data_IF_058648185765
#
_entry.id   IF_058648185765
#
_cell.length_a   1.000
_cell.length_b   1.000
_cell.length_c   1.000
_cell.angle_alpha   90.00
_cell.angle_beta   90.00
_cell.angle_gamma   90.00
#
_symmetry.space_group_name_H-M   'P 1'
#
loop_
_entity.id
_entity.type
_entity.pdbx_description
1 polymer ?
#
# COMPACT_ATOMS: atom_id res chain seq x y z
N UNK A 1 -5.56 -2.54 -6.12
CA UNK A 1 -6.90 -2.50 -5.87
C UNK A 1 -7.66 -3.92 -6.36
N UNK A 2 -8.77 -3.81 -5.57
CA UNK A 2 -9.62 -5.57 -5.69
C UNK A 2 -10.18 -5.00 -6.76
N UNK A 3 -10.57 -4.03 -7.33
CA UNK A 3 -11.87 -3.72 -8.51
C UNK A 3 -10.76 -3.83 -9.49
N UNK A 4 -9.71 -3.25 -10.00
CA UNK A 4 -8.94 -3.92 -10.90
C UNK A 4 -8.54 -5.56 -11.24
N UNK A 5 -8.75 -5.99 -9.92
CA UNK A 5 -8.20 -7.22 -10.12
C UNK A 5 -9.61 -8.55 -10.72
N UNK A 6 -10.56 -7.82 -9.90
CA UNK A 6 -12.14 -8.55 -10.09
C UNK A 6 -12.29 -8.18 -12.00
N UNK A 7 -12.24 -6.98 -12.65
CA UNK A 7 -11.73 -6.45 -13.71
C UNK A 7 -11.34 -7.44 -14.49
N UNK A 8 -9.88 -7.68 -14.58
CA UNK A 8 -9.24 -8.99 -14.92
C UNK A 8 -9.57 -10.13 -15.01
N UNK A 9 -9.97 -10.42 -14.08
CA UNK A 9 -10.78 -12.20 -14.17
C UNK A 9 -12.04 -11.92 -14.85
N UNK A 10 -12.96 -10.92 -15.09
CA UNK A 10 -13.69 -10.94 -16.01
C UNK A 10 -13.28 -11.33 -17.18
N UNK A 11 -12.08 -10.15 -17.40
CA UNK A 11 -11.31 -9.72 -19.17
C UNK A 11 -11.50 -11.69 -19.67
N UNK A 12 -10.04 -12.29 -18.44
CA UNK A 12 -9.63 -13.64 -18.85
C UNK A 12 -11.09 -14.81 -18.71
N UNK A 13 -12.51 -14.85 -18.04
CA UNK A 13 -13.08 -15.47 -18.02
C UNK A 13 -13.91 -15.26 -19.88
N UNK A 14 -14.08 -14.17 -19.97
CA UNK A 14 -14.64 -13.31 -21.20
C UNK A 14 -13.87 -13.53 -22.42
N UNK A 15 -12.43 -13.69 -22.45
CA UNK A 15 -11.68 -14.32 -23.68
C UNK A 15 -11.76 -16.02 -23.58
N UNK A 16 -11.84 -16.92 -22.58
CA UNK A 16 -11.40 -18.23 -22.78
C UNK A 16 -13.15 -18.51 -22.60
N UNK A 17 -13.98 -18.01 -22.75
CA UNK A 17 -15.55 -18.57 -22.74
C UNK A 17 -15.85 -19.20 -21.56
N UNK A 18 -15.68 -18.88 -20.42
CA UNK A 18 -15.90 -19.50 -19.53
C UNK A 18 -16.99 -18.25 -18.20
N UNK A 19 -17.63 -19.08 -17.65
CA UNK A 19 -18.49 -18.52 -16.31
C UNK A 19 -17.64 -18.02 -15.63
N UNK A 20 -17.49 -17.09 -14.70
CA UNK A 20 -16.97 -16.41 -13.74
C UNK A 20 -16.57 -17.19 -12.20
N UNK A 21 -15.68 -17.65 -11.80
CA UNK A 21 -16.21 -18.83 -10.78
C UNK A 21 -16.32 -18.10 -9.48
N UNK A 22 -17.72 -18.69 -8.44
CA UNK A 22 -18.15 -17.48 -7.56
C UNK A 22 -17.27 -17.38 -6.80
N UNK A 23 -16.44 -18.10 -5.96
CA UNK A 23 -15.16 -17.85 -5.61
C UNK A 23 -13.86 -16.78 -5.61
N UNK A 24 -14.35 -16.06 -7.13
CA UNK A 24 -13.58 -15.04 -7.36
C UNK A 24 -14.56 -13.69 -6.85
N UNK A 25 -15.58 -13.84 -7.03
CA UNK A 25 -16.51 -12.77 -6.50
C UNK A 25 -17.07 -13.00 -4.92
N UNK A 26 -16.75 -13.83 -4.13
CA UNK A 26 -16.73 -13.93 -2.19
C UNK A 26 -15.66 -13.31 -2.20
N UNK A 27 -14.30 -13.82 -3.02
CA UNK A 27 -12.85 -13.07 -2.64
C UNK A 27 -12.56 -11.83 -2.92
N UNK A 28 -13.43 -11.24 -3.66
CA UNK A 28 -13.38 -9.45 -4.03
C UNK A 28 -14.49 -9.39 -2.94
N UNK A 29 -15.53 -9.60 -2.63
CA UNK A 29 -16.18 -9.17 -1.16
C UNK A 29 -15.77 -8.87 -0.24
N UNK A 30 -14.57 -10.24 0.31
CA UNK A 30 -14.23 -10.13 1.36
C UNK A 30 -12.84 -9.00 1.58
N UNK A 31 -12.12 -8.94 0.44
CA UNK A 31 -11.02 -7.80 0.12
C UNK A 31 -12.32 -6.28 -0.06
N UNK A 32 -13.20 -6.36 -0.21
CA UNK A 32 -14.12 -4.96 -0.32
C UNK A 32 -14.40 -4.66 1.59
N UNK A 33 -15.12 -5.70 2.00
CA UNK A 33 -15.58 -5.36 3.56
C UNK A 33 -13.75 -5.27 4.18
N UNK A 34 -13.08 -5.82 4.14
CA UNK A 34 -11.26 -5.31 4.54
C UNK A 34 -10.90 -4.05 4.08
N UNK A 35 -11.05 -3.60 3.49
CA UNK A 35 -10.96 -2.36 2.69
C UNK A 35 -11.38 -1.35 3.17
N UNK A 36 -12.79 -1.13 3.73
CA UNK A 36 -13.89 -0.32 4.30
C UNK A 36 -13.18 -0.48 5.58
N UNK A 37 -13.11 -1.57 6.37
CA UNK A 37 -12.32 -1.58 7.90
C UNK A 37 -11.18 -0.76 7.97
N UNK A 38 -10.12 -0.45 6.90
CA UNK A 38 -9.14 -0.17 6.86
C UNK A 38 -8.67 1.56 6.60
N UNK A 39 -10.14 2.04 5.29
CA UNK A 39 -10.74 3.35 5.94
C UNK A 39 -11.57 3.90 6.72
N UNK A 40 -11.85 3.11 7.48
CA UNK A 40 -12.40 3.91 9.02
C UNK A 40 -11.31 3.73 10.10
N UNK A 41 -10.20 3.41 9.75
CA UNK A 41 -9.07 2.90 11.04
C UNK A 41 -8.08 3.32 10.98
N UNK A 42 -7.61 3.62 9.70
CA UNK A 42 -6.63 4.27 9.40
C UNK A 42 -6.50 5.99 8.51
N UNK A 43 -8.02 6.44 8.51
CA UNK A 43 -7.71 7.76 8.13
C UNK A 43 -7.01 8.48 7.97
N UNK A 44 -6.17 9.51 7.34
CA UNK A 44 -5.36 10.30 7.49
C UNK A 44 -3.96 9.92 8.28
N UNK A 45 -3.77 8.14 8.27
CA UNK A 45 -2.64 8.05 8.76
C UNK A 45 -1.11 8.07 7.80
N UNK A 46 -0.23 8.44 8.22
CA UNK A 46 1.27 9.42 7.12
C UNK A 46 1.59 8.09 6.94
N UNK A 47 2.36 7.52 5.93
CA UNK A 47 2.87 6.72 5.81
C UNK A 47 4.08 7.02 4.55
N UNK A 48 5.21 6.27 4.99
CA UNK A 48 6.51 6.65 3.34
C UNK A 48 6.54 4.98 3.07
N UNK A 49 6.54 5.31 1.71
CA UNK A 49 6.47 4.57 0.63
C UNK A 49 7.97 4.09 0.59
N UNK A 50 8.86 3.25 0.66
CA UNK A 50 10.57 3.28 0.33
C UNK A 50 10.67 1.47 -0.27
N UNK A 51 11.75 1.99 -1.26
CA UNK A 51 12.91 0.85 -2.02
C UNK A 51 11.88 -0.18 -2.18
N UNK A 52 11.13 -0.46 -3.01
CA UNK A 52 10.46 -1.18 -3.70
C UNK A 52 10.36 -1.30 -5.26
N UNK A 53 10.74 -2.76 -5.80
CA UNK A 53 11.25 -2.80 -7.30
C UNK A 53 10.14 -2.67 -7.88
N UNK A 54 8.14 -2.58 -7.61
CA UNK A 54 7.46 -2.43 -8.03
C UNK A 54 6.97 -0.96 -8.56
N UNK A 55 6.55 -0.64 -9.62
CA UNK A 55 6.25 0.69 -9.69
C UNK A 55 4.86 0.90 -8.94
N UNK A 56 5.10 1.78 -8.23
CA UNK A 56 4.33 2.31 -7.25
C UNK A 56 3.21 3.19 -6.66
N UNK A 57 2.94 3.56 -7.94
CA UNK A 57 2.05 5.12 -8.29
C UNK A 57 0.69 4.23 -8.23
N UNK A 58 0.18 3.26 -9.10
CA UNK A 58 -1.13 2.37 -8.83
C UNK A 58 -1.37 2.26 -7.34
N UNK A 59 -0.25 1.49 -6.30
CA UNK A 59 -0.43 0.90 -5.24
C UNK A 59 -0.50 2.36 -4.20
N UNK A 60 0.19 3.30 -4.35
CA UNK A 60 -0.07 4.83 -3.65
C UNK A 60 -1.27 5.50 -4.17
N UNK A 61 -1.69 5.07 -4.95
CA UNK A 61 -3.37 6.31 -5.45
C UNK A 61 -3.98 5.04 -4.47
N UNK A 62 -4.04 3.91 -4.79
CA UNK A 62 -5.04 3.08 -4.25
C UNK A 62 -4.84 3.48 -2.47
N UNK A 63 -3.82 3.36 -1.87
CA UNK A 63 -3.56 3.26 -0.53
C UNK A 63 -4.03 5.06 0.03
N UNK A 64 -3.94 6.28 -0.68
CA UNK A 64 -4.68 7.10 -0.63
C UNK A 64 -5.75 7.29 -0.63
N UNK A 65 -6.21 6.49 -1.74
CA UNK A 65 -7.53 6.13 -1.66
C UNK A 65 -8.47 5.33 -0.58
N UNK A 66 -7.60 4.94 0.01
CA UNK A 66 -8.28 4.24 1.25
C UNK A 66 -8.42 5.74 2.38
N UNK A 67 -7.67 6.67 2.46
CA UNK A 67 -7.33 7.72 2.72
C UNK A 67 -6.16 7.79 3.85
N UNK A 68 -5.34 7.22 3.92
CA UNK A 68 -3.77 6.87 4.44
C UNK A 68 -3.33 8.07 3.39
N UNK A 69 -2.44 8.72 3.96
CA UNK A 69 -1.25 9.76 3.60
C UNK A 69 -0.22 9.43 3.57
N UNK A 70 -0.01 9.28 2.49
CA UNK A 70 1.63 9.78 1.51
C UNK A 70 2.54 10.65 1.83
N UNK A 71 3.57 10.70 2.85
CA UNK A 71 4.49 11.58 3.11
C UNK A 71 5.54 11.89 2.18
N UNK A 72 6.04 10.62 1.97
CA UNK A 72 7.22 10.44 0.54
C UNK A 72 6.85 9.21 0.11
N UNK A 73 7.15 9.30 -1.50
CA UNK A 73 7.79 7.99 -1.87
C UNK A 73 8.84 7.68 -2.80
N UNK A 74 9.33 7.17 -2.24
CA UNK A 74 10.66 6.51 -2.93
C UNK A 74 10.72 6.00 -4.29
N UNK A 75 11.35 6.07 -5.48
CA UNK A 75 11.41 5.51 -6.73
C UNK A 75 12.96 5.23 -7.59
N UNK A 76 12.62 3.77 -7.72
CA UNK A 76 13.83 3.76 -8.70
C UNK A 76 13.59 4.64 -9.62
N UNK A 77 12.47 4.41 -10.54
CA UNK A 77 12.35 4.92 -12.30
C UNK A 77 11.03 5.92 -11.73
N UNK A 78 11.44 7.42 -12.36
CA UNK A 78 9.99 7.86 -12.51
C UNK A 78 9.65 7.82 -14.02
N UNK A 79 8.75 7.05 -14.35
CA UNK A 79 8.89 6.82 -15.49
C UNK A 79 6.87 6.30 -14.98
N UNK A 80 6.15 7.23 -16.10
CA UNK A 80 4.68 7.15 -15.82
C UNK A 80 4.29 8.42 -15.29
N UNK A 81 3.87 9.61 -15.97
CA UNK A 81 3.04 10.45 -15.61
C UNK A 81 1.76 10.40 -15.47
N UNK A 82 1.39 9.61 -15.57
CA UNK A 82 -0.37 9.57 -16.22
C UNK A 82 -0.74 9.47 -14.50
N UNK A 83 -0.07 8.38 -14.02
CA UNK A 83 -0.59 7.38 -12.93
C UNK A 83 0.08 8.34 -11.60
N UNK A 84 0.61 9.15 -11.70
CA UNK A 84 1.23 10.14 -10.95
C UNK A 84 0.30 11.35 -10.95
N UNK A 85 -0.43 11.91 -11.64
CA UNK A 85 -1.50 12.69 -11.51
C UNK A 85 -2.64 12.20 -10.88
N UNK A 86 -3.35 10.83 -10.76
CA UNK A 86 -4.25 10.38 -10.83
C UNK A 86 -3.90 10.00 -8.59
N UNK A 87 -2.88 10.13 -8.45
CA UNK A 87 -2.45 10.33 -6.99
C UNK A 87 -2.26 11.64 -6.54
N UNK A 88 -2.14 12.55 -7.05
CA UNK A 88 -2.42 14.06 -7.24
C UNK A 88 -3.64 14.62 -6.68
N UNK A 89 -4.28 13.61 -6.90
CA UNK A 89 -6.13 14.14 -6.68
C UNK A 89 -6.11 13.37 -4.88
N UNK A 90 -5.36 12.61 -4.47
CA UNK A 90 -5.76 12.48 -3.10
C UNK A 90 -4.45 13.18 -2.45
N UNK A 91 -3.65 13.09 -2.65
CA UNK A 91 -2.67 13.55 -1.91
C UNK A 91 -0.92 14.18 -2.64
N UNK A 92 -0.22 15.16 -1.96
CA UNK A 92 1.13 15.34 -2.78
C UNK A 92 1.97 15.33 -2.44
N UNK A 93 2.77 14.04 -2.25
CA UNK A 93 3.56 13.69 -0.95
C UNK A 93 5.21 14.32 -1.91
N UNK A 94 6.53 14.13 -0.92
CA UNK A 94 7.66 14.43 -1.45
C UNK A 94 7.94 13.20 -2.47
N UNK A 95 8.68 13.31 -3.11
CA UNK A 95 8.62 12.23 -4.28
C UNK A 95 10.46 12.23 -4.62
N UNK A 96 11.02 11.55 -3.96
CA UNK A 96 12.22 11.52 -4.22
C UNK A 96 12.87 9.88 -4.96
N UNK A 97 14.24 10.54 -5.88
CA UNK A 97 14.73 9.26 -6.28
C UNK A 97 15.73 8.53 -5.69
N UNK A 98 15.99 7.18 -5.10
CA UNK A 98 16.87 6.73 -4.63
C UNK A 98 18.21 7.61 -3.34
N UNK A 99 17.54 7.76 -1.93
CA UNK A 99 17.52 8.24 -1.02
C UNK A 99 18.94 7.72 -0.35
N UNK A 100 19.81 8.34 0.21
CA UNK A 100 20.60 7.77 1.00
C UNK A 100 20.33 7.31 2.55
N UNK A 101 20.26 6.26 2.78
CA UNK A 101 19.40 5.71 4.06
C UNK A 101 19.72 6.76 5.75
N UNK A 102 20.87 6.91 5.34
CA UNK A 102 20.99 7.74 6.41
C UNK A 102 20.96 8.92 6.45
N UNK A 103 20.63 9.90 5.13
CA UNK A 103 19.89 10.87 5.39
C UNK A 103 18.25 11.01 5.84
N UNK A 104 17.84 9.82 5.34
CA UNK A 104 16.81 9.21 5.58
C UNK A 104 16.19 9.42 7.14
N UNK A 105 16.79 8.72 8.01
CA UNK A 105 16.85 8.94 9.18
C UNK A 105 16.34 10.57 9.63
N UNK A 106 16.49 11.54 9.05
CA UNK A 106 16.38 13.03 9.47
C UNK A 106 15.01 13.41 8.88
N UNK A 107 14.96 12.54 7.66
CA UNK A 107 13.62 13.03 7.56
C UNK A 107 12.25 12.59 7.98
N UNK A 108 12.66 10.95 8.58
CA UNK A 108 11.97 10.30 9.69
C UNK A 108 11.55 11.00 10.53
N UNK A 109 12.49 12.04 10.85
CA UNK A 109 12.31 12.31 12.20
C UNK A 109 11.30 13.31 12.13
N UNK A 110 11.33 14.25 10.88
CA UNK A 110 10.41 15.59 10.60
C UNK A 110 9.22 15.27 9.95
N UNK A 111 9.28 14.11 8.74
CA UNK A 111 7.58 13.79 8.96
C UNK A 111 6.91 12.69 9.72
N UNK A 112 7.36 12.74 10.63
CA UNK A 112 6.74 11.52 11.65
C UNK A 112 5.93 10.45 11.01
N UNK A 113 6.30 9.77 10.28
CA UNK A 113 5.59 8.81 9.57
C UNK A 113 4.73 7.64 10.49
N UNK A 114 3.73 7.31 10.33
CA UNK A 114 2.99 5.79 11.81
C UNK A 114 3.56 4.51 10.66
N UNK A 115 3.40 4.64 8.88
CA UNK A 115 3.91 3.22 8.79
C UNK A 115 5.34 3.71 7.65
N UNK A 116 6.27 2.26 7.26
CA UNK A 116 6.25 2.35 6.27
C UNK A 116 6.46 1.05 6.04
N UNK A 117 6.33 1.45 4.04
CA UNK A 117 5.71 0.21 3.25
C UNK A 117 6.82 0.01 2.42
N UNK A 118 7.64 -1.15 2.68
CA UNK A 118 8.27 -0.87 1.99
C UNK A 118 9.56 -2.06 2.06
N UNK A 119 11.07 -1.99 1.77
CA UNK A 119 11.51 -3.81 1.87
C UNK A 119 12.99 -3.50 2.75
N UNK A 120 12.77 -2.42 3.11
CA UNK A 120 14.02 -1.87 4.17
C UNK A 120 14.01 -1.34 5.29
N UNK A 121 12.61 -1.79 6.31
CA UNK A 121 12.41 -1.66 7.20
C UNK A 121 13.74 -1.76 7.94
N UNK A 122 14.16 -1.34 9.08
CA UNK A 122 15.34 -1.34 9.86
C UNK A 122 14.72 -0.87 11.23
N UNK A 123 15.39 -1.78 12.13
CA UNK A 123 15.56 -1.56 13.49
C UNK A 123 15.37 -0.32 14.07
N UNK A 124 16.12 0.57 13.11
CA UNK A 124 16.01 2.12 13.91
C UNK A 124 14.40 2.66 13.85
N UNK A 125 14.16 1.85 12.41
CA UNK A 125 12.97 2.70 12.70
C UNK A 125 11.83 2.34 13.31
N UNK A 126 11.43 0.97 13.45
CA UNK A 126 11.07 0.09 14.91
C UNK A 126 11.20 0.77 16.16
N UNK A 127 12.58 1.63 16.16
CA UNK A 127 12.77 2.02 17.27
C UNK A 127 12.25 3.71 17.45
N UNK A 128 11.68 4.11 16.14
CA UNK A 128 11.40 5.53 16.37
C UNK A 128 9.64 5.06 15.97
N UNK A 129 8.81 4.23 16.56
CA UNK A 129 7.88 3.73 16.66
C UNK A 129 6.91 3.69 15.32
N UNK A 130 7.54 3.41 14.28
CA UNK A 130 7.65 3.41 12.71
C UNK A 130 6.83 1.74 12.41
N UNK A 131 5.63 1.63 12.29
CA UNK A 131 5.34 -0.04 11.73
C UNK A 131 5.34 -0.23 10.38
N UNK A 132 6.62 -1.19 9.90
CA UNK A 132 6.67 -2.18 9.19
C UNK A 132 5.78 -2.62 8.33
N UNK A 133 5.60 -2.32 7.10
CA UNK A 133 5.09 -3.66 5.95
C UNK A 133 5.82 -3.44 5.26
N UNK A 134 6.01 -5.05 4.79
CA UNK A 134 7.09 -5.41 3.72
C UNK A 134 6.07 -5.48 2.01
N UNK A 135 6.21 -4.84 1.53
CA UNK A 135 6.11 -4.38 0.17
C UNK A 135 5.71 -5.83 -0.77
N UNK A 136 6.79 -7.05 -0.24
CA UNK A 136 6.89 -8.29 -0.72
C UNK A 136 6.71 -9.19 0.55
N UNK A 137 5.89 -9.77 0.47
CA UNK A 137 5.39 -10.63 1.66
C UNK A 137 5.45 -12.08 0.68
N UNK A 138 5.96 -12.42 0.33
CA UNK A 138 6.30 -14.00 -0.14
C UNK A 138 5.83 -14.01 -1.23
N UNK A 139 5.07 -15.36 -1.71
CA UNK A 139 4.61 -16.25 -2.60
C UNK A 139 3.20 -15.00 -3.08
N UNK A 140 2.62 -14.25 -1.99
CA UNK A 140 1.28 -13.73 -2.07
C UNK A 140 1.50 -12.59 -2.56
N UNK A 141 2.35 -12.01 -3.26
CA UNK A 141 2.05 -10.48 -4.24
C UNK A 141 1.13 -10.36 -4.91
N UNK A 142 0.22 -10.73 -5.72
CA UNK A 142 -0.85 -10.86 -6.60
C UNK A 142 -1.94 -10.90 -6.58
N UNK A 143 -2.66 -10.75 -6.98
CA UNK A 143 -4.01 -10.63 -7.44
C UNK A 143 -4.77 -10.33 -5.78
N UNK A 144 -5.92 -11.34 -5.57
CA UNK A 144 -6.39 -11.07 -4.41
C UNK A 144 -5.54 -11.39 -3.22
N UNK A 145 -4.94 -12.72 -3.15
CA UNK A 145 -3.98 -12.70 -1.94
C UNK A 145 -3.16 -11.57 -1.21
N UNK A 146 -2.39 -11.15 -2.82
CA UNK A 146 -1.58 -9.98 -2.25
C UNK A 146 -2.35 -8.76 -1.41
N UNK A 147 -3.61 -8.43 -2.69
CA UNK A 147 -4.60 -7.57 -1.64
C UNK A 147 -4.82 -7.69 -0.06
N UNK A 148 -5.66 -9.08 -0.39
CA UNK A 148 -5.87 -9.24 1.05
C UNK A 148 -4.72 -9.42 2.30
N UNK A 149 -3.66 -9.61 1.74
CA UNK A 149 -2.43 -10.00 2.45
C UNK A 149 -2.05 -8.12 3.01
N UNK A 150 -1.89 -7.59 2.30
CA UNK A 150 -2.10 -5.98 2.31
C UNK A 150 -2.69 -5.20 3.65
N UNK A 151 -4.10 -5.57 3.07
CA UNK A 151 -4.96 -5.05 3.87
C UNK A 151 -5.13 -5.14 5.50
N UNK A 152 -4.63 -6.55 5.67
CA UNK A 152 -4.91 -7.26 6.79
C UNK A 152 -3.45 -6.64 7.63
N UNK A 153 -2.23 -6.54 6.97
CA UNK A 153 -1.15 -5.88 7.66
C UNK A 153 -1.48 -4.68 7.78
N UNK A 154 -2.25 -3.51 7.50
CA UNK A 154 -2.62 -2.80 7.34
C UNK A 154 -3.58 -2.29 8.65
N UNK A 155 -4.97 -3.73 8.84
CA UNK A 155 -5.12 -3.82 10.12
C UNK A 155 -4.66 -4.32 11.46
N UNK A 156 -3.61 -5.10 11.36
CA UNK A 156 -2.45 -5.61 12.31
C UNK A 156 -2.04 -3.92 12.90
N UNK A 157 -1.59 -3.00 12.07
CA UNK A 157 -1.20 -2.06 12.46
C UNK A 157 -1.97 -1.29 13.51
N UNK A 158 -3.14 -1.06 13.43
CA UNK A 158 -4.41 -0.70 14.60
C UNK A 158 -4.33 -1.65 15.64
N UNK A 159 -4.07 -2.39 15.76
CA UNK A 159 -4.26 -3.46 17.00
C UNK A 159 -2.70 -3.30 17.90
N UNK A 160 -1.88 -3.01 17.22
CA UNK A 160 -0.38 -2.51 17.82
C UNK A 160 -0.78 -1.03 18.74
N UNK A 161 -1.39 -0.32 17.84
CA UNK A 161 -1.52 0.76 18.55
C UNK A 161 -2.53 1.06 19.39
N UNK A 162 -3.54 0.27 19.86
CA UNK A 162 -4.41 -0.10 21.33
C UNK A 162 -3.62 -0.49 22.47
N UNK A 163 -2.98 -1.56 21.93
CA UNK A 163 -1.84 -1.92 23.36
C UNK A 163 -1.08 -1.05 23.60
N UNK A 164 -0.45 -0.35 23.30
CA UNK A 164 0.71 0.91 23.62
C UNK A 164 0.07 1.80 24.44
N UNK A 165 -1.14 2.00 24.67
CA UNK A 165 -1.53 3.22 25.23
C UNK A 165 -2.92 2.64 26.57
#
# INVERSE_FOLDING_TARGET
NPQNILQAYKELAAALAVELPSAVTETWEKCLALQQQVREKLQGAGYIYGNSPYNCWELNTYLAGLGLQPLMIQMSTLKNKEVKNELLQYANPYVCKSANLAAMEFVYDKLKPQLYIGRSFTDSLERKGIFGIDSMPGQDVLGFAGCFGLLKRLLDFTQTQIEEK
#
